data_IF_227041624211
#
_entry.id   IF_227041624211
#
_cell.length_a   1.000
_cell.length_b   1.000
_cell.length_c   1.000
_cell.angle_alpha   90.00
_cell.angle_beta   90.00
_cell.angle_gamma   90.00
#
_symmetry.space_group_name_H-M   'P 1'
#
loop_
_entity.id
_entity.type
_entity.pdbx_description
1 polymer ?
#
# COMPACT_ATOMS: atom_id res chain seq x y z
N UNK A 1 -27.26 4.05 5.40
CA UNK A 1 -26.10 3.24 5.71
C UNK A 1 -25.00 3.65 4.17
N UNK A 2 -24.42 4.88 4.43
CA UNK A 2 -23.38 5.05 3.20
C UNK A 2 -22.27 3.96 3.70
N UNK A 3 -21.90 2.81 2.59
CA UNK A 3 -20.58 2.22 2.57
C UNK A 3 -19.71 2.62 2.24
N UNK A 4 -18.57 2.45 2.71
CA UNK A 4 -17.42 3.24 1.76
C UNK A 4 -17.12 2.71 0.62
N UNK A 5 -17.58 1.62 0.46
CA UNK A 5 -18.00 1.36 -1.21
C UNK A 5 -18.69 2.39 -2.16
N UNK A 6 -19.66 2.69 -1.24
CA UNK A 6 -20.35 3.87 -2.31
C UNK A 6 -20.04 5.07 -2.08
N UNK A 7 -18.79 5.30 -1.18
CA UNK A 7 -18.71 6.92 -0.95
C UNK A 7 -17.19 7.12 -2.48
N UNK A 8 -16.45 5.90 -2.46
CA UNK A 8 -15.69 5.95 -3.36
C UNK A 8 -15.82 5.76 -4.82
N UNK A 9 -17.37 4.92 -4.88
CA UNK A 9 -17.74 5.37 -6.58
C UNK A 9 -17.97 6.89 -6.76
N UNK A 10 -18.41 7.79 -5.77
CA UNK A 10 -19.28 8.97 -6.08
C UNK A 10 -17.99 9.81 -6.03
N UNK A 11 -16.98 9.86 -5.22
CA UNK A 11 -16.05 10.78 -5.62
C UNK A 11 -15.24 10.29 -6.70
N UNK A 12 -14.88 8.85 -7.21
CA UNK A 12 -14.29 8.90 -8.56
C UNK A 12 -15.24 9.22 -9.39
N UNK A 13 -16.38 9.34 -9.24
CA UNK A 13 -17.73 9.33 -10.99
C UNK A 13 -17.43 11.08 -11.43
N UNK A 14 -17.13 12.11 -10.06
CA UNK A 14 -16.91 13.60 -10.06
C UNK A 14 -15.88 13.58 -10.67
N UNK A 15 -14.41 12.98 -10.24
CA UNK A 15 -13.44 13.34 -10.53
C UNK A 15 -13.24 12.64 -12.35
N UNK A 16 -13.87 12.07 -12.75
CA UNK A 16 -14.21 11.28 -14.35
C UNK A 16 -14.84 12.19 -14.65
N UNK A 17 -16.28 12.68 -14.12
CA UNK A 17 -17.24 14.13 -14.88
C UNK A 17 -16.08 15.20 -15.27
N UNK A 18 -15.27 15.86 -14.41
CA UNK A 18 -14.77 16.58 -14.89
C UNK A 18 -15.24 17.92 -13.45
N UNK A 19 -15.62 17.80 -12.45
CA UNK A 19 -16.73 18.66 -11.61
C UNK A 19 -15.42 18.40 -10.23
N UNK A 20 -14.17 18.76 -10.78
CA UNK A 20 -12.72 18.56 -9.54
C UNK A 20 -13.40 19.43 -8.39
N UNK A 21 -14.09 20.45 -8.41
CA UNK A 21 -14.59 21.43 -7.27
C UNK A 21 -14.69 20.76 -6.04
N UNK A 22 -15.98 20.22 -6.58
CA UNK A 22 -17.37 19.09 -6.21
C UNK A 22 -16.54 17.80 -5.87
N UNK A 23 -15.88 17.58 -6.15
CA UNK A 23 -15.23 16.14 -5.72
C UNK A 23 -14.00 16.43 -5.07
N UNK A 24 -13.48 17.69 -4.71
CA UNK A 24 -12.65 18.28 -4.08
C UNK A 24 -13.14 18.32 -2.70
N UNK A 25 -14.08 19.41 -2.84
CA UNK A 25 -14.74 19.55 -1.38
C UNK A 25 -15.44 18.12 -0.46
N UNK A 26 -16.26 16.86 -1.71
CA UNK A 26 -16.32 16.08 -1.02
C UNK A 26 -15.41 14.98 -0.74
N UNK A 27 -14.51 14.78 -0.90
CA UNK A 27 -13.60 14.18 -0.46
C UNK A 27 -12.95 15.47 1.05
N UNK A 28 -12.82 16.32 0.93
CA UNK A 28 -12.64 17.26 1.68
C UNK A 28 -13.34 17.11 3.40
N UNK A 29 -14.61 16.92 2.69
CA UNK A 29 -15.54 16.41 3.95
C UNK A 29 -15.90 15.26 4.36
N UNK A 30 -15.47 14.43 3.69
CA UNK A 30 -14.77 12.60 4.30
C UNK A 30 -13.66 12.71 5.12
N UNK A 31 -12.87 13.28 4.59
CA UNK A 31 -11.62 13.34 5.27
C UNK A 31 -11.38 13.78 6.78
N UNK A 32 -12.47 14.81 6.84
CA UNK A 32 -12.90 15.30 8.30
C UNK A 32 -13.75 14.80 8.98
N UNK A 33 -14.26 13.75 8.38
CA UNK A 33 -15.07 13.09 9.14
C UNK A 33 -14.18 11.45 9.47
N UNK A 34 -12.71 11.31 8.91
CA UNK A 34 -12.14 10.08 9.47
C UNK A 34 -12.19 9.12 8.07
N UNK A 35 -12.54 9.71 7.52
CA UNK A 35 -12.11 8.38 6.20
C UNK A 35 -10.92 8.27 5.73
N UNK A 36 -10.12 7.63 6.23
CA UNK A 36 -8.64 7.46 5.57
C UNK A 36 -8.28 7.24 3.85
N UNK A 37 -9.14 6.64 3.40
CA UNK A 37 -9.28 6.44 2.11
C UNK A 37 -9.61 8.11 1.36
N UNK A 38 -10.51 8.80 1.80
CA UNK A 38 -10.55 10.10 1.06
C UNK A 38 -9.55 11.09 1.23
N UNK A 39 -8.80 10.53 2.66
CA UNK A 39 -7.32 11.54 2.77
C UNK A 39 -6.44 11.17 2.05
N UNK A 40 -5.99 10.06 1.60
CA UNK A 40 -5.08 9.44 0.66
C UNK A 40 -5.53 10.36 -0.82
N UNK A 41 -6.89 10.08 -1.06
CA UNK A 41 -6.95 10.93 -2.32
C UNK A 41 -6.87 12.22 -2.42
N UNK A 42 -7.25 12.90 -1.60
CA UNK A 42 -6.62 14.86 -0.83
C UNK A 42 -5.49 14.52 -1.07
N UNK A 43 -4.28 13.68 -0.50
CA UNK A 43 -3.06 14.01 -0.27
C UNK A 43 -2.83 13.66 -1.57
N UNK A 44 -2.55 12.43 -2.78
CA UNK A 44 -2.39 12.59 -4.07
C UNK A 44 -3.00 13.86 -5.01
N UNK A 45 -4.48 14.27 -4.68
CA UNK A 45 -4.95 15.56 -5.78
C UNK A 45 -3.48 16.64 -5.25
N UNK A 46 -3.55 17.20 -4.35
CA UNK A 46 -2.66 17.86 -3.64
C UNK A 46 -1.20 18.26 -4.13
N UNK A 47 -0.59 16.56 -4.05
CA UNK A 47 0.20 16.62 -4.70
C UNK A 47 0.63 17.22 -6.02
N UNK A 48 -0.21 16.88 -6.50
CA UNK A 48 -0.62 16.40 -8.07
C UNK A 48 -0.70 18.42 -8.53
N UNK A 49 -1.04 18.91 -7.75
CA UNK A 49 -1.28 20.30 -7.89
C UNK A 49 0.10 21.68 -7.17
N UNK A 50 0.96 20.49 -6.92
CA UNK A 50 2.25 21.05 -6.44
C UNK A 50 2.22 21.35 -4.83
N UNK A 51 1.34 20.98 -4.07
CA UNK A 51 0.87 21.85 -2.84
C UNK A 51 1.62 20.81 -1.76
N UNK A 52 2.55 20.29 -1.72
CA UNK A 52 3.12 18.92 -0.68
C UNK A 52 3.21 19.15 0.64
N UNK A 53 3.19 20.45 1.45
CA UNK A 53 2.81 20.17 2.42
C UNK A 53 1.55 20.20 2.82
N UNK A 54 0.17 19.96 2.16
CA UNK A 54 -0.68 19.89 2.19
C UNK A 54 -0.82 18.25 2.27
N UNK A 55 -0.77 18.10 0.93
CA UNK A 55 -0.22 16.34 0.69
C UNK A 55 0.47 15.65 1.88
N UNK A 56 1.45 16.16 2.24
CA UNK A 56 1.82 15.20 3.60
C UNK A 56 1.35 15.51 4.40
N UNK A 57 0.60 16.81 5.00
CA UNK A 57 -0.50 17.18 6.02
C UNK A 57 -1.45 15.76 6.30
N UNK A 58 -2.29 15.29 4.69
CA UNK A 58 -3.27 14.31 4.62
C UNK A 58 -2.72 12.63 4.87
N UNK A 59 -1.41 12.62 4.17
CA UNK A 59 -1.23 11.12 4.69
C UNK A 59 -0.77 10.95 5.95
N UNK A 60 -0.17 12.23 7.12
CA UNK A 60 0.15 11.66 8.00
C UNK A 60 -1.05 11.39 8.86
N UNK A 61 -2.26 12.42 8.55
CA UNK A 61 -3.42 11.91 9.23
C UNK A 61 -3.91 10.64 9.13
N UNK A 62 -3.78 10.03 7.70
CA UNK A 62 -4.02 8.72 7.22
C UNK A 62 -3.65 8.06 8.24
N UNK A 63 -2.46 7.98 7.81
CA UNK A 63 -1.85 7.27 9.21
C UNK A 63 -2.38 6.89 10.39
N UNK A 64 -2.10 8.14 10.91
CA UNK A 64 -3.17 8.16 12.44
C UNK A 64 -4.54 7.74 12.60
N UNK A 65 -5.22 7.43 11.35
CA UNK A 65 -6.65 6.73 11.89
C UNK A 65 -6.71 5.59 10.81
N UNK A 66 -6.09 5.09 10.60
CA UNK A 66 -5.71 4.09 10.18
C UNK A 66 -6.34 2.73 11.12
N UNK A 67 -7.09 1.86 10.96
CA UNK A 67 -7.77 1.26 11.38
C UNK A 67 -6.66 -0.24 11.51
N UNK A 68 -6.37 -0.95 12.26
CA UNK A 68 -5.29 -2.07 11.98
C UNK A 68 -5.89 -3.33 11.24
N UNK A 69 -7.21 -3.46 11.34
CA UNK A 69 -8.04 -4.62 10.12
C UNK A 69 -8.98 -3.82 9.64
N UNK A 70 -8.28 -2.22 8.84
CA UNK A 70 -8.66 -1.97 7.55
C UNK A 70 -8.11 -2.23 6.42
N UNK A 71 -8.00 -3.32 5.70
CA UNK A 71 -6.96 -4.22 4.83
C UNK A 71 -7.24 -3.39 3.29
N UNK A 72 -8.34 -2.31 3.08
CA UNK A 72 -8.77 -1.74 2.11
C UNK A 72 -7.68 -0.36 2.27
N UNK A 73 -7.75 0.40 3.55
CA UNK A 73 -7.47 1.45 3.83
C UNK A 73 -5.64 1.32 3.30
N UNK A 74 -5.26 0.10 4.17
CA UNK A 74 -3.82 0.00 4.11
C UNK A 74 -2.81 -0.67 2.92
N UNK A 75 -3.87 -0.99 1.45
CA UNK A 75 -3.67 -1.08 0.27
C UNK A 75 -3.05 0.46 -0.56
N UNK A 76 -4.33 1.08 0.20
CA UNK A 76 -4.55 2.45 -0.03
C UNK A 76 -3.50 3.08 -0.12
N UNK A 77 -2.67 3.02 1.27
CA UNK A 77 -1.63 3.89 1.98
C UNK A 77 -0.28 3.40 1.86
N UNK A 78 -0.27 1.86 1.08
CA UNK A 78 1.08 1.32 0.34
C UNK A 78 0.76 2.26 -0.62
N UNK A 79 -0.01 2.06 -2.18
CA UNK A 79 -0.03 2.35 -3.16
C UNK A 79 0.86 4.21 -3.06
N UNK A 80 -0.23 5.14 -1.70
CA UNK A 80 0.50 6.11 -1.79
C UNK A 80 2.15 6.10 -1.43
N UNK A 81 2.45 5.42 -0.60
CA UNK A 81 4.34 5.63 -0.30
C UNK A 81 4.94 4.99 -1.53
N UNK A 82 4.74 4.20 -2.30
CA UNK A 82 4.83 3.69 -3.19
C UNK A 82 5.23 4.64 -4.88
N UNK A 83 3.75 5.69 -4.81
CA UNK A 83 4.10 7.05 -5.12
C UNK A 83 4.96 8.30 -5.08
N UNK A 84 5.29 8.11 -3.35
CA UNK A 84 6.05 8.60 -2.98
C UNK A 84 5.79 9.96 -2.00
N UNK A 85 4.22 10.09 -1.77
CA UNK A 85 3.79 10.49 -0.79
C UNK A 85 3.82 10.48 0.37
N UNK A 86 3.88 11.59 1.28
CA UNK A 86 4.61 11.63 2.38
C UNK A 86 5.80 12.61 2.92
N UNK A 87 5.82 13.15 4.08
CA UNK A 87 7.15 14.16 3.85
C UNK A 87 8.29 13.34 4.10
N UNK A 88 8.19 12.13 4.78
CA UNK A 88 9.40 11.36 5.26
C UNK A 88 10.07 10.91 3.91
N UNK A 89 11.29 10.49 4.26
CA UNK A 89 12.19 10.17 3.23
C UNK A 89 12.10 8.78 2.30
N UNK A 90 12.94 8.28 1.26
CA UNK A 90 12.10 7.36 0.37
C UNK A 90 12.61 5.93 1.31
N UNK A 91 13.75 6.11 1.74
CA UNK A 91 14.04 4.37 2.49
C UNK A 91 13.13 4.60 3.68
N UNK A 92 12.57 5.73 3.88
CA UNK A 92 11.55 5.34 5.52
C UNK A 92 10.33 4.79 4.96
N UNK A 93 9.60 5.50 3.76
CA UNK A 93 8.60 4.98 3.34
C UNK A 93 8.49 4.09 2.54
N UNK A 94 9.41 3.13 2.26
CA UNK A 94 10.14 1.89 1.71
C UNK A 94 9.84 0.59 2.57
N UNK A 95 10.63 1.13 3.73
CA UNK A 95 10.17 0.35 5.06
C UNK A 95 8.45 -0.36 5.43
N UNK A 96 7.88 1.25 5.56
CA UNK A 96 6.22 1.61 5.95
C UNK A 96 5.73 0.47 5.42
N UNK A 97 5.45 0.39 3.65
CA UNK A 97 5.11 -0.62 2.50
C UNK A 97 5.90 -1.59 2.55
N UNK A 98 7.25 -2.27 3.24
CA UNK A 98 7.56 -3.07 3.78
C UNK A 98 6.40 -3.88 4.62
N UNK A 99 6.25 -3.30 5.87
CA UNK A 99 5.51 -3.20 6.86
C UNK A 99 3.83 -3.87 6.78
N UNK A 100 3.44 -3.03 5.76
CA UNK A 100 1.88 -2.92 5.44
C UNK A 100 2.20 -4.26 4.46
N UNK A 101 2.75 -4.29 3.58
CA UNK A 101 2.81 -5.26 3.03
C UNK A 101 2.85 -6.89 3.55
N UNK A 102 3.40 -6.73 4.71
CA UNK A 102 3.62 -8.44 5.63
C UNK A 102 2.32 -8.15 6.44
N UNK A 103 1.60 -6.81 6.67
CA UNK A 103 0.57 -7.06 7.62
C UNK A 103 -0.85 -7.61 6.92
N UNK A 104 -0.52 -7.44 5.58
CA UNK A 104 -1.85 -7.79 4.22
C UNK A 104 -1.19 -9.11 3.95
N UNK A 105 0.01 -9.25 4.11
CA UNK A 105 0.36 -10.89 3.35
C UNK A 105 -0.57 -11.82 4.65
N UNK A 106 -0.35 -11.67 5.62
CA UNK A 106 -0.84 -12.15 7.14
C UNK A 106 -2.02 -12.06 7.13
N UNK A 107 -2.74 -11.27 6.46
CA UNK A 107 -4.31 -11.46 6.61
C UNK A 107 -4.68 -11.97 5.13
N UNK A 108 -4.04 -12.30 4.34
CA UNK A 108 -4.42 -13.60 3.21
C UNK A 108 -4.35 -13.08 1.94
N UNK A 109 -3.59 -11.33 1.82
CA UNK A 109 -3.61 -11.11 0.12
C UNK A 109 -2.06 -11.47 0.07
N UNK A 110 -2.41 -12.63 -1.08
CA UNK A 110 -1.44 -12.93 -1.84
C UNK A 110 -0.71 -12.44 -3.07
N UNK A 111 -1.24 -11.05 -2.94
CA UNK A 111 0.23 -10.70 -4.34
C UNK A 111 0.58 -9.31 -3.42
N UNK A 112 0.15 -9.28 -2.07
CA UNK A 112 1.49 -9.07 -0.74
C UNK A 112 2.42 -10.26 -0.98
N UNK A 113 1.94 -11.29 -0.30
CA UNK A 113 2.82 -12.10 -0.06
C UNK A 113 3.96 -12.47 -1.12
N UNK A 114 3.58 -12.48 -2.53
CA UNK A 114 4.04 -12.61 -3.26
C UNK A 114 5.23 -11.80 -3.63
N UNK A 115 4.90 -10.08 -3.59
CA UNK A 115 5.62 -9.16 -3.32
C UNK A 115 6.78 -9.23 -2.30
N UNK A 116 6.65 -9.59 -0.82
CA UNK A 116 7.59 -9.99 0.20
C UNK A 116 8.54 -10.70 -0.39
N UNK A 117 7.73 -11.80 -1.43
CA UNK A 117 9.06 -12.70 -2.44
C UNK A 117 10.29 -12.07 -3.10
N UNK A 118 9.38 -10.73 -3.59
CA UNK A 118 10.35 -10.35 -4.61
C UNK A 118 11.11 -9.75 -3.89
N UNK A 119 10.91 -8.51 -3.12
CA UNK A 119 11.66 -7.98 -2.63
C UNK A 119 12.39 -8.50 -1.56
N UNK A 120 12.58 -9.59 -1.20
CA UNK A 120 13.55 -10.84 -0.32
C UNK A 120 14.29 -11.35 -1.02
N UNK A 121 13.71 -11.63 -2.12
CA UNK A 121 14.49 -12.25 -3.84
C UNK A 121 15.54 -11.64 -4.18
N UNK A 122 15.33 -10.13 -4.55
CA UNK A 122 16.55 -9.13 -5.38
C UNK A 122 16.76 -7.84 -4.29
N UNK A 123 16.06 -8.03 -3.16
CA UNK A 123 16.72 -6.89 -2.42
C UNK A 123 16.47 -5.25 -2.74
N UNK A 124 14.73 -5.06 -2.59
CA UNK A 124 14.40 -4.07 -3.28
C UNK A 124 14.06 -3.08 -1.85
N UNK A 125 13.66 -1.85 -2.34
CA UNK A 125 12.94 -0.82 -1.30
C UNK A 125 13.40 -1.44 0.25
N UNK A 126 14.57 -1.31 0.77
CA UNK A 126 14.92 -1.23 1.93
C UNK A 126 15.05 -2.49 2.22
N UNK A 127 14.66 -3.47 1.67
CA UNK A 127 14.96 -5.05 1.92
C UNK A 127 16.02 -5.28 1.61
N UNK A 128 16.82 -6.63 2.43
CA UNK A 128 18.04 -6.71 2.04
C UNK A 128 17.79 -8.53 1.86
N UNK A 129 18.50 -8.94 0.58
CA UNK A 129 18.15 -10.39 0.19
C UNK A 129 18.31 -11.14 0.96
N UNK A 130 17.45 -11.91 1.43
CA UNK A 130 17.06 -12.66 2.83
C UNK A 130 16.32 -14.26 2.23
N UNK A 131 17.21 -15.37 2.05
CA UNK A 131 16.43 -16.31 1.38
C UNK A 131 15.51 -17.03 3.09
N UNK A 132 15.81 -16.57 3.95
CA UNK A 132 14.99 -17.11 4.55
C UNK A 132 13.97 -15.80 5.21
N UNK A 133 13.74 -15.14 4.96
CA UNK A 133 12.59 -14.26 4.75
C UNK A 133 11.49 -14.33 3.44
N UNK A 134 12.34 -14.68 2.29
CA UNK A 134 11.51 -15.45 1.32
C UNK A 134 11.17 -16.96 1.68
N UNK A 135 12.15 -17.35 2.22
CA UNK A 135 10.85 -19.19 2.38
C UNK A 135 9.88 -18.42 3.34
N UNK A 136 9.94 -17.81 4.63
CA UNK A 136 9.19 -17.49 4.65
C UNK A 136 7.81 -16.89 4.21
N UNK A 137 7.88 -15.83 3.47
CA UNK A 137 6.60 -15.45 2.59
C UNK A 137 6.60 -16.28 1.59
N UNK A 138 7.32 -17.04 0.70
CA UNK A 138 6.84 -17.85 -0.05
C UNK A 138 6.01 -19.01 0.73
N UNK A 139 5.93 -19.53 1.96
CA UNK A 139 5.25 -20.19 2.64
C UNK A 139 3.84 -19.86 3.02
N UNK A 140 3.46 -18.79 3.29
CA UNK A 140 2.35 -17.88 3.41
C UNK A 140 1.79 -18.11 2.38
N UNK A 141 2.34 -17.59 0.73
CA UNK A 141 1.80 -17.80 -0.71
C UNK A 141 1.49 -19.29 -0.95
N UNK A 142 2.27 -20.08 -0.37
CA UNK A 142 1.58 -21.32 -0.39
C UNK A 142 0.66 -21.83 0.07
N UNK A 143 0.61 -21.18 1.57
CA UNK A 143 -0.75 -21.60 2.07
C UNK A 143 -2.09 -20.81 1.72
N UNK A 144 -1.77 -19.89 0.98
CA UNK A 144 -2.86 -19.15 0.21
C UNK A 144 -2.90 -20.07 -1.11
N UNK A 145 -2.86 -20.75 -1.73
CA UNK A 145 -2.84 -21.54 -2.62
C UNK A 145 -2.02 -21.25 -4.11
N UNK A 146 -0.54 -20.50 -4.02
CA UNK A 146 -0.32 -20.33 -4.64
C UNK A 146 1.03 -21.14 -5.56
N UNK A 147 0.84 -21.53 -6.96
CA UNK A 147 1.61 -22.97 -6.83
C UNK A 147 3.13 -22.77 -7.44
N UNK A 148 3.27 -20.90 -7.91
CA UNK A 148 4.42 -20.57 -7.90
C UNK A 148 5.27 -20.16 -6.93
N UNK A 149 4.59 -20.38 -5.73
CA UNK A 149 5.19 -20.57 -4.76
C UNK A 149 5.86 -21.87 -3.67
N UNK A 150 4.77 -22.92 -4.62
CA UNK A 150 4.74 -24.12 -3.90
C UNK A 150 6.63 -24.46 -4.61
N UNK A 151 6.06 -23.98 -5.79
CA UNK A 151 7.93 -24.59 -7.17
C UNK A 151 8.91 -23.98 -6.00
N UNK A 152 8.93 -22.17 -5.89
CA UNK A 152 9.55 -22.05 -5.41
C UNK A 152 10.76 -22.18 -4.15
N UNK A 153 9.42 -23.14 -3.19
CA UNK A 153 10.24 -23.27 -2.07
C UNK A 153 10.90 -24.98 -2.58
N UNK A 154 10.27 -25.44 -3.51
CA UNK A 154 11.00 -26.45 -4.00
C UNK A 154 12.27 -26.73 -4.24
N UNK A 155 12.31 -25.36 -5.18
CA UNK A 155 13.61 -25.17 -5.88
C UNK A 155 14.67 -24.54 -4.77
N UNK A 156 14.37 -23.78 -3.59
CA UNK A 156 14.95 -22.99 -2.53
C UNK A 156 16.45 -23.25 -2.34
N UNK A 157 16.96 -24.54 -2.60
CA UNK A 157 17.86 -24.51 -2.52
C UNK A 157 19.04 -24.30 -3.78
N UNK A 158 18.03 -24.25 -4.89
CA UNK A 158 18.84 -23.58 -6.04
C UNK A 158 18.94 -22.15 -5.72
N UNK A 159 18.79 -21.08 -4.81
CA UNK A 159 18.66 -19.77 -4.48
C UNK A 159 19.52 -19.16 -5.43
N UNK A 160 18.99 -18.33 -6.69
CA UNK A 160 19.86 -17.61 -7.24
C UNK A 160 20.79 -16.66 -6.22
N UNK A 161 22.08 -16.68 -6.41
CA UNK A 161 22.86 -16.07 -5.99
C UNK A 161 22.74 -14.78 -6.64
N UNK A 162 21.89 -13.95 -6.25
CA UNK A 162 21.79 -12.31 -6.68
C UNK A 162 22.74 -11.77 -5.64
N UNK A 163 23.87 -12.03 -6.41
CA UNK A 163 25.25 -11.59 -5.93
C UNK A 163 25.09 -10.12 -5.92
N UNK A 164 25.27 -9.31 -5.06
CA UNK A 164 25.69 -7.71 -4.99
C UNK A 164 27.01 -7.39 -5.94
#
# INVERSE_FOLDING_TARGET
>A
MNSPSFQRTHAQALLKSGELEQAVACMTRYALSGDVEAMILLANYEFDQGTRERSDGWIKQAEQSLHPEDHDAKVELLSAYQMGLGSEDHEVRDRRALELLGELAESGNLVAAHSLMSHYLYGLNGAEVSREKFAYWARVADSLGSDGATLALKNIERWPNVGL
#
